data_IF_237149287120
#
_entry.id   IF_237149287120
#
_cell.length_a   1.000
_cell.length_b   1.000
_cell.length_c   1.000
_cell.angle_alpha   90.00
_cell.angle_beta   90.00
_cell.angle_gamma   90.00
#
_symmetry.space_group_name_H-M   'P 1'
#
loop_
_entity.id
_entity.type
_entity.pdbx_description
1 polymer ?
#
# COMPACT_ATOMS: atom_id res chain seq x y z
N UNK A 1 -10.68 34.03 1.27
CA UNK A 1 -10.42 32.44 0.91
C UNK A 1 -11.24 31.65 1.00
N UNK A 2 -11.67 31.03 -0.19
CA UNK A 2 -12.86 29.72 -0.07
C UNK A 2 -11.98 29.10 0.45
N UNK A 3 -12.75 27.71 1.65
CA UNK A 3 -12.32 26.79 2.10
C UNK A 3 -12.56 25.86 1.33
N UNK A 4 -11.64 24.81 0.92
CA UNK A 4 -12.55 23.96 -0.12
C UNK A 4 -13.30 22.87 1.10
N UNK A 5 -14.42 22.81 0.72
CA UNK A 5 -15.14 22.22 1.49
C UNK A 5 -16.12 20.90 0.81
N UNK A 6 -16.05 19.86 1.73
CA UNK A 6 -16.47 18.62 1.45
C UNK A 6 -18.19 18.59 2.00
N UNK A 7 -18.66 17.52 1.43
CA UNK A 7 -20.12 17.09 1.50
C UNK A 7 -20.66 15.54 2.29
N UNK A 8 -21.18 15.25 3.74
CA UNK A 8 -21.18 14.48 4.22
C UNK A 8 -22.78 13.61 4.80
N UNK A 9 -22.92 13.06 4.02
CA UNK A 9 -24.00 11.97 4.51
C UNK A 9 -24.18 10.83 5.32
N UNK A 10 -24.57 10.43 6.39
CA UNK A 10 -24.74 9.26 7.56
C UNK A 10 -24.66 7.80 6.76
N UNK A 11 -25.50 8.16 5.73
CA UNK A 11 -26.28 6.69 5.24
C UNK A 11 -25.34 6.71 3.80
N UNK A 12 -24.65 7.36 3.13
CA UNK A 12 -24.34 7.68 1.94
C UNK A 12 -22.63 7.93 1.75
N UNK A 13 -21.83 8.47 2.81
CA UNK A 13 -20.49 9.03 2.98
C UNK A 13 -20.05 10.25 2.46
N UNK A 14 -18.67 10.69 2.80
CA UNK A 14 -18.04 11.79 2.27
C UNK A 14 -18.58 11.60 0.47
N UNK A 15 -18.36 13.13 0.27
CA UNK A 15 -18.04 13.75 -0.97
C UNK A 15 -17.07 15.20 -1.09
N UNK A 16 -16.32 15.10 -2.22
CA UNK A 16 -15.59 16.11 -1.96
C UNK A 16 -16.18 16.88 -3.50
N UNK A 17 -16.21 18.00 -3.29
CA UNK A 17 -16.63 18.90 -5.39
C UNK A 17 -15.27 19.52 -5.45
N UNK A 18 -14.50 18.80 -6.67
CA UNK A 18 -13.47 19.27 -6.85
C UNK A 18 -14.06 20.43 -7.77
N UNK A 19 -13.36 21.09 -7.78
CA UNK A 19 -13.33 22.68 -8.89
C UNK A 19 -13.59 22.56 -9.75
N UNK A 20 -14.50 21.91 -10.13
CA UNK A 20 -15.16 21.93 -11.88
C UNK A 20 -14.59 23.60 -12.76
N UNK A 21 -13.79 23.33 -13.18
CA UNK A 21 -13.57 24.63 -14.35
C UNK A 21 -14.54 24.31 -15.41
N UNK A 22 -15.87 24.95 -15.59
CA UNK A 22 -16.23 25.07 -16.92
C UNK A 22 -15.07 24.69 -17.88
N UNK A 23 -15.03 24.51 -19.07
CA UNK A 23 -14.11 24.81 -20.02
C UNK A 23 -14.65 26.74 -20.00
N UNK A 24 -13.33 27.39 -20.13
CA UNK A 24 -13.88 29.32 -20.45
C UNK A 24 -13.87 29.06 -21.94
N UNK A 25 -15.47 29.13 -22.33
CA UNK A 25 -15.82 29.58 -23.48
C UNK A 25 -16.03 31.23 -23.28
N UNK A 26 -15.03 31.65 -23.96
CA UNK A 26 -15.13 33.22 -24.03
C UNK A 26 -16.30 34.05 -24.27
N UNK A 27 -16.52 35.06 -22.99
CA UNK A 27 -17.70 35.54 -23.34
C UNK A 27 -18.14 36.23 -24.37
N UNK A 28 -17.36 36.22 -25.36
CA UNK A 28 -17.92 36.52 -26.67
C UNK A 28 -17.56 35.64 -27.45
N UNK A 29 -17.99 34.32 -27.77
CA UNK A 29 -17.99 32.97 -28.07
C UNK A 29 -19.08 33.36 -29.33
N UNK A 30 -19.07 34.17 -30.69
CA UNK A 30 -19.91 34.57 -31.78
C UNK A 30 -19.93 33.39 -32.27
N UNK A 31 -21.52 32.31 -32.77
CA UNK A 31 -21.24 31.38 -33.83
C UNK A 31 -20.95 32.10 -35.34
N UNK A 32 -20.31 31.41 -36.25
CA UNK A 32 -20.02 31.93 -37.52
C UNK A 32 -21.52 32.57 -37.99
N UNK A 33 -21.77 33.42 -38.63
CA UNK A 33 -23.11 32.95 -39.33
C UNK A 33 -23.13 32.49 -40.19
N UNK A 34 -23.90 31.71 -40.51
CA UNK A 34 -24.56 30.31 -41.18
C UNK A 34 -25.59 30.93 -42.49
N UNK A 35 -25.85 30.40 -43.90
CA UNK A 35 -26.24 29.97 -44.88
C UNK A 35 -27.78 29.29 -44.54
N UNK A 36 -29.38 29.56 -44.85
CA UNK A 36 -30.02 29.25 -44.90
C UNK A 36 -30.48 28.47 -46.04
N UNK A 37 -31.28 27.64 -46.14
CA UNK A 37 -31.74 26.68 -47.09
C UNK A 37 -32.31 27.48 -48.70
N UNK A 38 -32.38 29.03 -48.34
CA UNK A 38 -32.40 29.95 -49.82
C UNK A 38 -31.23 30.88 -49.62
N UNK A 39 -30.48 30.30 -49.19
CA UNK A 39 -28.87 30.89 -49.42
C UNK A 39 -28.57 32.24 -48.51
N UNK A 40 -29.24 32.73 -48.45
CA UNK A 40 -29.48 33.98 -47.34
C UNK A 40 -28.49 33.83 -46.19
N UNK A 41 -27.51 34.77 -45.90
CA UNK A 41 -26.51 34.74 -44.76
C UNK A 41 -27.16 35.30 -43.85
N UNK A 42 -27.37 34.09 -42.79
CA UNK A 42 -28.36 34.40 -41.45
C UNK A 42 -27.10 34.75 -39.87
N UNK A 43 -27.08 35.91 -39.30
CA UNK A 43 -26.04 36.04 -38.03
C UNK A 43 -26.13 35.26 -37.24
N UNK A 44 -25.27 34.71 -36.59
CA UNK A 44 -24.54 33.83 -36.00
C UNK A 44 -24.94 34.34 -34.51
N UNK A 45 -26.28 33.76 -33.82
CA UNK A 45 -26.35 34.59 -32.54
C UNK A 45 -25.22 33.80 -31.29
N UNK A 46 -25.39 34.88 -29.99
CA UNK A 46 -24.50 34.59 -28.66
C UNK A 46 -25.62 33.20 -27.84
N UNK A 47 -24.58 32.35 -28.00
CA UNK A 47 -25.06 30.92 -26.88
C UNK A 47 -24.26 31.65 -25.67
N UNK A 48 -25.52 31.61 -24.86
CA UNK A 48 -25.10 31.82 -23.83
C UNK A 48 -25.46 30.32 -23.29
N UNK A 49 -23.65 29.41 -22.67
CA UNK A 49 -23.61 27.74 -22.19
C UNK A 49 -25.05 28.01 -20.86
N UNK A 50 -25.78 27.13 -20.79
CA UNK A 50 -26.58 26.88 -19.51
C UNK A 50 -25.79 26.76 -18.40
N UNK A 51 -25.78 27.42 -17.41
CA UNK A 51 -24.87 27.87 -16.72
C UNK A 51 -25.37 25.97 -15.59
N UNK A 52 -24.84 25.37 -15.70
CA UNK A 52 -24.66 24.05 -14.93
C UNK A 52 -25.15 24.02 -13.68
N UNK A 53 -26.53 23.33 -13.22
CA UNK A 53 -26.95 23.58 -12.11
C UNK A 53 -26.25 23.55 -11.04
N UNK A 54 -26.28 24.38 -9.80
CA UNK A 54 -25.38 23.94 -8.67
C UNK A 54 -25.68 23.14 -8.40
N UNK A 55 -24.51 22.17 -7.74
CA UNK A 55 -24.44 20.30 -7.66
C UNK A 55 -25.09 20.47 -6.54
N UNK A 56 -25.20 21.70 -5.45
CA UNK A 56 -26.05 20.93 -4.52
C UNK A 56 -27.51 21.07 -4.23
N UNK A 57 -28.39 21.13 -5.38
CA UNK A 57 -29.61 20.81 -5.40
C UNK A 57 -30.11 19.18 -6.02
N UNK A 58 -28.61 18.09 -6.02
CA UNK A 58 -28.88 16.77 -6.18
C UNK A 58 -28.31 15.78 -4.82
N UNK A 59 -28.18 16.56 -3.91
CA UNK A 59 -27.50 15.59 -2.54
C UNK A 59 -28.65 15.23 -1.85
N UNK A 60 -28.69 13.85 -1.47
CA UNK A 60 -29.80 13.43 -0.42
C UNK A 60 -29.75 14.23 0.60
N UNK A 61 -31.51 14.69 1.74
CA UNK A 61 -31.78 15.65 2.40
C UNK A 61 -31.20 14.87 3.51
N UNK A 62 -30.37 15.27 4.23
CA UNK A 62 -29.75 15.09 5.15
C UNK A 62 -27.96 15.08 5.12
N UNK A 63 -27.80 15.45 3.74
CA UNK A 63 -26.21 15.89 3.66
C UNK A 63 -25.97 17.30 4.36
N UNK A 64 -24.74 17.22 5.08
CA UNK A 64 -24.40 18.20 5.44
C UNK A 64 -22.82 18.78 5.45
N UNK A 65 -22.38 20.41 4.87
CA UNK A 65 -21.05 20.57 4.95
C UNK A 65 -20.24 20.24 5.49
N UNK A 66 -19.10 19.58 5.28
CA UNK A 66 -18.14 19.80 6.34
C UNK A 66 -16.37 19.74 6.46
N UNK A 67 -15.67 20.20 6.66
CA UNK A 67 -14.20 20.61 6.57
C UNK A 67 -13.38 19.38 5.76
N UNK A 68 -12.85 19.48 4.37
CA UNK A 68 -12.18 18.45 3.93
C UNK A 68 -11.94 17.79 4.76
N UNK A 69 -11.87 15.95 4.22
CA UNK A 69 -11.51 15.14 5.08
C UNK A 69 -9.92 15.11 5.20
N UNK A 70 -9.05 15.03 6.60
CA UNK A 70 -8.03 14.90 6.39
C UNK A 70 -7.16 13.70 5.56
N UNK A 71 -7.98 12.83 5.98
CA UNK A 71 -7.36 11.74 5.55
C UNK A 71 -8.61 10.23 5.04
N UNK A 72 -7.47 9.13 4.44
CA UNK A 72 -9.16 8.14 4.07
C UNK A 72 -9.35 7.52 5.29
N UNK A 73 -8.70 7.83 6.43
CA UNK A 73 -8.79 6.86 7.93
C UNK A 73 -9.78 7.82 9.11
N UNK A 74 -9.91 9.27 8.66
CA UNK A 74 -11.39 9.72 9.53
C UNK A 74 -12.88 9.21 9.19
N UNK A 75 -13.51 9.61 10.26
CA UNK A 75 -14.71 9.31 9.95
C UNK A 75 -15.38 11.19 10.71
N UNK A 76 -16.72 11.45 9.76
CA UNK A 76 -17.08 12.30 10.61
C UNK A 76 -18.24 12.35 11.27
N UNK A 77 -17.58 12.68 12.83
CA UNK A 77 -18.51 12.83 13.92
C UNK A 77 -19.41 14.00 13.55
N UNK A 78 -20.67 13.81 13.87
CA UNK A 78 -21.85 14.44 13.25
C UNK A 78 -22.38 15.21 14.89
N UNK A 79 -22.10 14.45 16.01
CA UNK A 79 -22.01 15.16 17.08
C UNK A 79 -20.94 15.94 17.53
N UNK A 80 -19.76 15.76 17.26
CA UNK A 80 -18.66 16.79 17.76
C UNK A 80 -18.47 17.43 16.82
N UNK A 81 -19.14 17.52 15.43
CA UNK A 81 -18.74 18.39 14.54
C UNK A 81 -17.21 18.77 13.68
N UNK A 82 -16.52 17.23 14.18
CA UNK A 82 -15.00 16.76 14.01
C UNK A 82 -15.01 15.46 13.46
N UNK A 83 -13.70 15.56 12.35
CA UNK A 83 -13.38 14.96 11.86
C UNK A 83 -12.59 13.64 13.42
N UNK A 84 -13.04 12.36 13.28
CA UNK A 84 -12.49 11.54 14.20
C UNK A 84 -11.29 10.51 13.80
N UNK A 85 -10.40 10.19 13.97
CA UNK A 85 -9.35 8.92 13.16
C UNK A 85 -10.39 7.73 13.47
N UNK A 86 -10.66 6.63 12.28
CA UNK A 86 -11.01 5.34 12.96
C UNK A 86 -9.76 4.71 12.54
N UNK A 87 -9.66 3.63 13.66
CA UNK A 87 -8.45 2.54 13.41
C UNK A 87 -8.51 1.76 12.02
N UNK A 88 -7.49 1.93 10.98
CA UNK A 88 -7.53 1.09 10.22
C UNK A 88 -7.89 -0.80 10.26
N UNK A 89 -8.64 -1.19 10.21
CA UNK A 89 -8.66 -2.66 10.38
C UNK A 89 -7.85 -3.03 9.24
N UNK A 90 -6.73 -4.00 9.78
CA UNK A 90 -6.24 -4.41 7.97
C UNK A 90 -6.81 -5.62 8.31
N UNK A 91 -7.20 -6.64 6.64
CA UNK A 91 -7.43 -7.76 6.30
C UNK A 91 -6.10 -8.67 7.18
N UNK A 92 -6.35 -10.13 7.32
CA UNK A 92 -5.85 -11.00 7.57
C UNK A 92 -5.12 -11.63 6.39
N UNK A 93 -5.55 -11.52 5.14
CA UNK A 93 -4.94 -11.87 4.00
C UNK A 93 -3.46 -10.79 3.45
N UNK A 94 -4.25 -9.62 4.13
CA UNK A 94 -2.70 -8.61 3.82
C UNK A 94 -1.25 -8.48 4.95
N UNK A 95 -1.81 -9.29 6.39
CA UNK A 95 -0.75 -9.95 6.75
C UNK A 95 -0.02 -11.03 6.29
N UNK A 96 -0.91 -12.03 5.43
CA UNK A 96 -0.10 -13.25 5.05
C UNK A 96 0.45 -12.54 3.95
N UNK A 97 0.08 -11.35 3.05
CA UNK A 97 0.99 -11.33 1.98
C UNK A 97 2.09 -10.32 2.68
N UNK A 98 2.04 -10.09 3.38
CA UNK A 98 3.86 -9.24 3.84
C UNK A 98 4.55 -10.27 4.26
N UNK A 99 3.88 -11.31 4.75
CA UNK A 99 4.94 -12.21 5.54
C UNK A 99 5.59 -12.97 4.20
N UNK A 100 4.60 -13.33 3.07
CA UNK A 100 5.14 -13.50 1.57
C UNK A 100 6.50 -12.94 1.17
N UNK A 101 5.91 -11.42 1.02
CA UNK A 101 6.73 -10.53 0.58
C UNK A 101 8.26 -10.49 1.51
N UNK A 102 8.17 -10.91 2.67
CA UNK A 102 9.23 -11.15 3.63
C UNK A 102 10.22 -12.06 3.56
N UNK A 103 9.88 -13.11 3.50
CA UNK A 103 10.01 -14.48 2.83
C UNK A 103 10.82 -14.43 1.34
N UNK A 104 10.44 -13.16 0.26
CA UNK A 104 11.14 -13.00 -0.97
C UNK A 104 12.13 -12.25 -0.93
N UNK A 105 12.04 -10.81 0.05
CA UNK A 105 13.06 -10.38 0.57
C UNK A 105 14.23 -11.00 1.04
N UNK A 106 13.74 -12.12 2.00
CA UNK A 106 15.18 -13.01 2.77
C UNK A 106 15.23 -11.88 4.30
N UNK A 107 16.50 -13.02 4.48
CA UNK A 107 17.30 -11.96 5.75
C UNK A 107 18.57 -11.98 5.71
N UNK A 108 18.84 -11.17 5.97
CA UNK A 108 20.79 -10.74 6.22
C UNK A 108 21.14 -11.78 7.22
N UNK A 109 22.15 -12.96 6.32
CA UNK A 109 23.16 -13.80 7.08
C UNK A 109 24.37 -13.99 6.79
N UNK A 110 24.85 -13.65 7.94
CA UNK A 110 26.54 -13.17 7.50
C UNK A 110 27.13 -12.01 6.62
N UNK A 111 26.16 -11.44 6.88
CA UNK A 111 26.38 -9.65 5.84
C UNK A 111 25.34 -9.83 4.43
N UNK A 112 25.61 -11.06 3.87
CA UNK A 112 24.87 -11.18 2.48
C UNK A 112 23.07 -11.78 2.29
N UNK A 113 22.43 -10.96 1.64
CA UNK A 113 21.04 -10.97 1.45
C UNK A 113 20.72 -12.20 1.01
N UNK A 114 20.07 -12.72 1.82
CA UNK A 114 19.49 -14.61 1.45
C UNK A 114 18.21 -14.60 1.56
N UNK A 115 17.49 -14.99 0.19
CA UNK A 115 16.16 -15.25 -0.02
C UNK A 115 15.49 -16.75 1.11
N UNK A 116 14.74 -16.56 1.72
CA UNK A 116 14.32 -17.58 2.26
C UNK A 116 12.84 -18.53 2.11
N UNK A 117 12.90 -18.61 0.15
CA UNK A 117 11.31 -19.00 -0.27
C UNK A 117 12.08 -20.23 -0.33
N UNK A 118 11.18 -21.54 -0.90
CA UNK A 118 11.34 -22.89 -1.06
C UNK A 118 12.55 -23.15 -2.25
N UNK A 119 12.47 -22.14 -3.18
CA UNK A 119 13.54 -22.08 -4.18
C UNK A 119 14.83 -21.87 -3.88
N UNK A 120 15.31 -21.30 -2.70
CA UNK A 120 16.05 -20.74 -2.30
C UNK A 120 17.30 -21.80 -1.06
N UNK A 121 15.55 -21.89 -0.36
CA UNK A 121 16.25 -23.36 0.46
C UNK A 121 16.96 -24.42 -0.06
N UNK A 122 16.20 -25.08 -1.21
CA UNK A 122 16.20 -26.07 -2.35
C UNK A 122 17.42 -25.99 -2.67
N UNK A 123 18.27 -24.62 -3.47
CA UNK A 123 19.34 -24.96 -3.96
C UNK A 123 20.42 -25.29 -2.49
N UNK A 124 20.31 -24.37 -1.25
CA UNK A 124 21.26 -24.51 -0.06
C UNK A 124 21.35 -26.49 0.05
N UNK A 125 20.15 -26.92 0.24
CA UNK A 125 19.94 -28.44 0.42
C UNK A 125 21.04 -28.82 -0.80
N UNK A 126 20.84 -28.86 -1.35
CA UNK A 126 21.11 -29.50 -2.95
C UNK A 126 22.73 -29.05 -2.91
N UNK A 127 23.50 -27.58 -1.94
CA UNK A 127 24.88 -27.64 -2.60
C UNK A 127 24.79 -28.87 -0.70
N UNK A 128 24.03 -28.89 0.16
CA UNK A 128 24.91 -29.70 1.33
C UNK A 128 25.01 -30.90 0.83
N UNK A 129 24.29 -31.59 0.00
CA UNK A 129 24.33 -32.25 -0.56
C UNK A 129 25.65 -33.18 -1.65
N UNK A 130 26.05 -31.89 -2.39
CA UNK A 130 27.46 -31.87 -3.68
C UNK A 130 28.42 -31.83 -2.91
N UNK A 131 28.94 -31.41 -1.12
CA UNK A 131 29.55 -31.65 -0.74
C UNK A 131 29.44 -32.82 0.45
N UNK A 132 28.38 -33.57 0.24
CA UNK A 132 28.36 -35.07 1.16
C UNK A 132 28.68 -35.82 -0.07
N UNK A 133 28.38 -35.51 -1.11
CA UNK A 133 29.53 -36.25 -2.09
C UNK A 133 30.60 -36.19 -2.60
N UNK A 134 31.18 -35.40 -1.99
CA UNK A 134 32.94 -35.37 -2.19
C UNK A 134 32.78 -34.83 -3.16
N UNK A 135 32.23 -33.78 -4.12
CA UNK A 135 32.22 -33.24 -5.53
C UNK A 135 32.67 -31.87 -5.49
N UNK A 136 32.86 -31.76 -4.52
CA UNK A 136 33.50 -29.96 -3.99
C UNK A 136 34.98 -29.93 -4.19
N UNK A 137 35.42 -29.22 -4.71
CA UNK A 137 37.25 -29.24 -5.13
C UNK A 137 37.54 -28.00 -3.53
N UNK A 138 38.72 -28.00 -3.51
CA UNK A 138 39.31 -27.45 -1.97
C UNK A 138 39.22 -25.67 -1.83
N UNK A 139 38.86 -25.26 -4.01
CA UNK A 139 38.55 -23.70 -3.54
C UNK A 139 37.07 -23.53 -3.59
N UNK A 140 36.45 -24.74 -3.22
CA UNK A 140 35.06 -24.20 -2.93
C UNK A 140 34.21 -24.08 -3.93
N UNK A 141 32.62 -23.76 -3.98
CA UNK A 141 31.65 -23.41 -4.91
C UNK A 141 31.43 -21.88 -4.83
N UNK A 142 31.39 -20.88 -5.72
CA UNK A 142 31.45 -19.88 -6.15
C UNK A 142 29.95 -19.43 -6.44
N UNK A 143 29.12 -18.61 -5.92
CA UNK A 143 27.72 -18.69 -6.74
C UNK A 143 27.52 -16.57 -6.38
N UNK A 144 27.11 -16.30 -7.51
CA UNK A 144 26.46 -14.92 -7.36
C UNK A 144 25.44 -14.49 -6.78
N UNK A 145 24.76 -13.81 -6.52
CA UNK A 145 23.13 -13.64 -5.61
C UNK A 145 22.76 -12.32 -7.15
N UNK A 146 21.75 -12.43 -6.73
CA UNK A 146 21.04 -11.25 -7.50
C UNK A 146 21.05 -9.91 -7.05
N UNK A 147 21.49 -9.79 -5.87
CA UNK A 147 22.13 -8.10 -5.55
C UNK A 147 23.83 -8.16 -6.36
N UNK A 148 24.03 -9.54 -7.13
CA UNK A 148 25.40 -8.95 -7.87
C UNK A 148 26.77 -9.18 -6.80
N UNK A 149 26.57 -9.75 -5.60
CA UNK A 149 27.64 -10.38 -4.93
C UNK A 149 28.12 -11.57 -4.90
N UNK A 150 29.11 -12.06 -4.74
CA UNK A 150 29.47 -13.64 -4.75
C UNK A 150 29.78 -13.82 -3.79
N UNK A 151 29.92 -15.21 -3.33
CA UNK A 151 29.17 -15.60 -2.15
C UNK A 151 30.35 -16.94 -2.75
N UNK A 152 30.86 -17.47 -1.60
CA UNK A 152 32.17 -18.67 -1.70
C UNK A 152 31.87 -19.73 -0.63
N UNK A 153 31.63 -20.75 -0.62
CA UNK A 153 31.44 -21.94 -0.12
C UNK A 153 32.57 -23.46 0.06
N UNK A 154 33.39 -23.00 1.28
CA UNK A 154 34.30 -24.23 1.24
C UNK A 154 33.97 -25.10 2.28
N UNK A 155 32.90 -25.18 2.64
CA UNK A 155 32.39 -26.46 3.44
C UNK A 155 31.29 -26.56 3.34
N UNK A 156 30.42 -27.78 4.05
CA UNK A 156 29.35 -28.33 4.22
C UNK A 156 28.63 -27.29 5.35
N UNK A 157 29.50 -26.82 6.37
CA UNK A 157 29.25 -26.57 7.57
C UNK A 157 28.96 -24.80 7.36
N UNK A 158 29.94 -24.02 6.52
CA UNK A 158 29.26 -23.25 6.14
C UNK A 158 27.58 -22.85 5.31
N UNK A 159 27.21 -24.05 4.52
CA UNK A 159 26.17 -23.99 3.95
C UNK A 159 25.13 -24.50 4.64
N UNK A 160 25.60 -25.09 5.46
CA UNK A 160 24.25 -25.62 6.70
C UNK A 160 23.75 -24.58 7.92
N UNK A 161 24.74 -23.36 7.92
CA UNK A 161 24.87 -22.56 8.80
C UNK A 161 23.69 -21.56 8.47
N UNK A 162 24.18 -21.15 6.90
CA UNK A 162 23.20 -20.40 6.21
C UNK A 162 21.70 -21.30 6.19
N UNK A 163 21.58 -22.25 5.77
CA UNK A 163 20.25 -23.10 5.78
C UNK A 163 19.77 -22.87 6.63
N UNK A 164 20.39 -23.11 8.17
CA UNK A 164 19.52 -23.31 9.14
C UNK A 164 18.71 -21.53 10.07
N UNK A 165 19.54 -20.38 9.45
CA UNK A 165 19.20 -19.38 9.70
C UNK A 165 18.00 -19.01 8.92
N UNK A 166 18.25 -19.29 7.43
CA UNK A 166 17.43 -19.21 6.52
C UNK A 166 16.02 -19.63 7.00
N UNK A 167 16.24 -20.88 7.60
CA UNK A 167 14.54 -21.93 7.89
C UNK A 167 14.12 -21.12 9.03
N UNK A 168 14.88 -20.90 10.13
CA UNK A 168 14.68 -20.03 11.86
C UNK A 168 14.10 -18.77 11.14
N UNK A 169 14.59 -17.69 10.04
CA UNK A 169 14.19 -17.02 9.94
C UNK A 169 12.47 -16.67 9.29
N UNK A 170 12.62 -17.84 8.02
CA UNK A 170 11.30 -17.95 7.46
C UNK A 170 10.07 -18.60 8.78
N UNK A 171 10.70 -19.47 9.76
CA UNK A 171 9.47 -19.98 10.30
C UNK A 171 8.98 -18.89 11.46
N UNK A 172 9.62 -18.05 11.51
CA UNK A 172 9.22 -16.67 12.46
C UNK A 172 8.45 -15.76 11.79
N UNK A 173 8.77 -15.96 10.42
CA UNK A 173 7.77 -14.91 9.73
C UNK A 173 6.47 -15.55 9.63
N UNK A 174 6.42 -16.73 9.55
CA UNK A 174 5.28 -17.41 9.57
C UNK A 174 4.26 -17.54 10.79
N UNK A 175 5.51 -17.88 11.73
CA UNK A 175 4.41 -17.66 13.16
C UNK A 175 4.00 -16.58 13.47
N UNK A 176 5.31 -15.36 13.16
CA UNK A 176 4.45 -13.75 13.26
C UNK A 176 3.58 -13.50 12.92
N UNK A 177 3.22 -13.92 11.31
CA UNK A 177 2.15 -13.37 10.83
C UNK A 177 1.11 -14.55 11.40
N UNK A 178 0.75 -15.51 11.74
CA UNK A 178 0.09 -16.05 12.41
C UNK A 178 -0.69 -15.63 13.80
N UNK A 179 -0.04 -14.91 14.45
CA UNK A 179 0.12 -14.14 15.79
C UNK A 179 -0.37 -12.99 15.01
N UNK A 180 -0.16 -12.07 14.36
CA UNK A 180 -0.83 -10.94 14.01
C UNK A 180 -2.15 -10.90 13.64
N UNK A 181 -2.63 -12.34 12.74
CA UNK A 181 -3.78 -12.50 12.28
C UNK A 181 -5.11 -12.93 13.20
N UNK A 182 -4.75 -12.82 14.47
CA UNK A 182 -5.40 -13.16 15.83
C UNK A 182 -5.60 -11.83 17.00
N UNK A 183 -5.09 -10.85 16.27
CA UNK A 183 -5.10 -9.46 16.64
C UNK A 183 -6.59 -8.87 16.26
N UNK A 184 -7.13 -8.11 17.29
CA UNK A 184 -8.40 -7.13 17.05
C UNK A 184 -8.21 -5.75 17.55
N UNK A 185 -7.79 -4.70 17.04
CA UNK A 185 -8.00 -4.71 15.52
C UNK A 185 -6.45 -5.14 15.29
N UNK A 186 -6.61 -5.62 13.75
CA UNK A 186 -5.37 -6.31 13.66
C UNK A 186 -4.45 -4.88 12.73
N UNK A 187 -3.01 -4.66 13.78
CA UNK A 187 -2.62 -3.56 13.30
C UNK A 187 -1.62 -3.34 12.35
N UNK A 188 -0.87 -2.42 11.55
CA UNK A 188 -0.42 -2.32 9.79
C UNK A 188 0.64 -3.17 9.75
N UNK A 189 0.47 -4.25 9.05
CA UNK A 189 1.36 -5.30 8.36
C UNK A 189 2.49 -4.81 7.95
N UNK A 190 2.54 -3.27 7.48
CA UNK A 190 3.94 -2.87 6.72
C UNK A 190 4.43 -2.06 7.66
N UNK A 191 4.62 -2.29 8.53
CA UNK A 191 5.16 -2.01 9.72
C UNK A 191 6.57 -3.09 9.90
N UNK A 192 7.69 -2.20 10.06
CA UNK A 192 8.81 -3.32 10.34
C UNK A 192 9.13 -3.67 11.42
N UNK A 193 8.55 -3.15 12.76
CA UNK A 193 8.54 -3.28 14.02
C UNK A 193 8.03 -4.74 14.45
N UNK A 194 7.11 -4.80 14.04
CA UNK A 194 5.75 -6.00 14.38
C UNK A 194 6.58 -7.19 13.24
N UNK A 195 7.61 -7.18 12.53
CA UNK A 195 8.89 -8.07 12.41
C UNK A 195 9.64 -8.68 13.23
N UNK A 196 10.60 -7.50 14.00
CA UNK A 196 11.28 -7.69 14.60
C UNK A 196 11.52 -9.20 15.86
N UNK A 197 12.84 -9.52 15.18
CA UNK A 197 13.10 -11.05 15.39
C UNK A 197 13.40 -11.07 17.19
N UNK A 198 14.27 -9.88 17.49
CA UNK A 198 14.85 -9.75 18.41
C UNK A 198 13.89 -9.25 19.97
N UNK A 199 11.93 -9.06 19.45
CA UNK A 199 11.07 -8.61 20.40
C UNK A 199 10.28 -9.87 20.23
N UNK A 200 9.49 -10.08 21.01
CA UNK A 200 8.31 -10.55 21.09
C UNK A 200 7.58 -10.01 20.77
N UNK A 201 5.63 -10.26 20.12
CA UNK A 201 4.86 -9.42 19.51
C UNK A 201 3.97 -8.74 20.63
N UNK A 202 4.31 -9.30 22.09
CA UNK A 202 3.31 -8.69 22.71
C UNK A 202 4.09 -7.14 23.29
N UNK A 203 5.40 -7.68 23.54
CA UNK A 203 6.75 -6.48 23.56
C UNK A 203 6.41 -5.55 22.91
N UNK A 204 6.50 -5.17 21.40
CA UNK A 204 6.22 -4.58 20.30
C UNK A 204 4.46 -3.86 20.49
N UNK A 205 3.78 -4.66 20.81
CA UNK A 205 2.22 -3.62 21.24
C UNK A 205 2.21 -3.11 21.96
N UNK A 206 2.80 -3.61 23.60
CA UNK A 206 2.81 -2.27 24.90
C UNK A 206 4.25 -1.45 24.42
N UNK A 207 4.92 -1.20 23.66
CA UNK A 207 5.91 -0.23 23.73
C UNK A 207 5.43 1.07 22.32
N UNK A 208 4.49 0.37 21.52
CA UNK A 208 3.46 1.57 21.28
C UNK A 208 2.60 2.31 21.90
N UNK A 209 1.96 1.76 22.63
CA UNK A 209 0.61 1.74 23.61
C UNK A 209 0.98 2.79 24.78
N UNK A 210 2.44 3.02 25.22
CA UNK A 210 3.32 3.97 25.87
C UNK A 210 3.35 5.05 25.11
N UNK A 211 3.52 5.47 23.79
CA UNK A 211 3.82 6.35 23.32
C UNK A 211 3.02 7.04 22.49
N UNK A 212 1.29 6.44 22.63
CA UNK A 212 0.41 7.64 22.18
C UNK A 212 -0.54 8.35 23.15
#
# INVERSE_FOLDING_TARGET
MVMDKGFYHSERGYWQVNDYHAPVVPEDYQLPDSVDEDGNTVPGGWVTPDRPHHFTDDYPEGTVEVPLKPNANCEWDAGAETWVDVPVTFERLQVAYQAEALIEIGAQINGTQFKTNEQSLQRLRELMDVFDMGLVEAEGRTYSTEAGDTLTFTTREQVEAVYSAAILYRSFVLERSAQIQQLDPIPDPSQDELWDQSQTLPDILNSEAVAS
#
